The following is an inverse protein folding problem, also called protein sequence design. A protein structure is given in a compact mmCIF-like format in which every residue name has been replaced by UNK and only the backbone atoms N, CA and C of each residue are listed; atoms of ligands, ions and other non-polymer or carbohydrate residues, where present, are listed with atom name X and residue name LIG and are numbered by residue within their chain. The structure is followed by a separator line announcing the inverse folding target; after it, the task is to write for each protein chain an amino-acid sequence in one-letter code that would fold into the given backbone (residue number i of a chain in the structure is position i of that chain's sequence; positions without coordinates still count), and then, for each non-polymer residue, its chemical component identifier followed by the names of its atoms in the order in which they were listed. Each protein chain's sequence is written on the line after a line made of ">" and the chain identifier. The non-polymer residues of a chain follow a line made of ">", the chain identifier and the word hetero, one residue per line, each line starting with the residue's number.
data_IF_647723522838
#
_entry.id   IF_647723522838
#
_cell.length_a   1.000
_cell.length_b   1.000
_cell.length_c   1.000
_cell.angle_alpha   90.00
_cell.angle_beta   90.00
_cell.angle_gamma   90.00
#
_symmetry.space_group_name_H-M   'P 1'
#
loop_
_entity.id
_entity.type
_entity.pdbx_description
1 polymer ?
#
# COMPACT_ATOMS: atom_id res chain seq x y z
N UNK A 1 3.15 6.50 7.35
CA UNK A 1 2.74 5.39 6.33
C UNK A 1 4.26 5.12 5.69
N UNK A 2 4.37 5.58 4.65
CA UNK A 2 5.63 5.39 3.44
C UNK A 2 6.84 4.45 4.10
N UNK A 3 7.41 5.14 5.21
CA UNK A 3 8.43 4.81 5.91
C UNK A 3 8.37 3.81 6.90
N UNK A 4 6.96 3.45 7.54
CA UNK A 4 6.38 2.53 8.10
C UNK A 4 5.84 1.35 7.67
N UNK A 5 5.05 1.77 6.40
CA UNK A 5 5.21 0.58 5.57
C UNK A 5 6.29 -0.08 4.99
N UNK A 6 7.16 0.91 4.91
CA UNK A 6 8.64 -0.20 4.75
C UNK A 6 9.16 -0.81 5.83
N UNK A 7 9.15 -0.11 7.02
CA UNK A 7 10.03 -0.40 8.27
C UNK A 7 9.26 -1.77 8.66
N UNK A 8 7.89 -1.96 8.54
CA UNK A 8 6.85 -2.89 8.95
C UNK A 8 7.25 -3.83 7.69
N UNK A 9 6.77 -3.60 6.80
CA UNK A 9 6.88 -4.48 5.54
C UNK A 9 8.14 -5.53 5.09
N UNK A 10 9.02 -4.30 5.45
CA UNK A 10 10.44 -5.06 4.62
C UNK A 10 11.33 -5.38 5.36
N UNK A 11 11.89 -4.64 6.53
CA UNK A 11 12.59 -5.20 7.63
C UNK A 11 12.48 -6.24 8.18
N UNK A 12 11.48 -6.81 8.79
CA UNK A 12 10.81 -8.05 9.15
C UNK A 12 11.56 -9.54 8.55
N UNK A 13 11.25 -9.01 7.43
CA UNK A 13 11.34 -10.30 6.43
C UNK A 13 13.26 -9.93 5.33
N UNK A 14 14.22 -8.91 6.12
CA UNK A 14 15.51 -8.63 5.58
C UNK A 14 15.72 -7.91 4.24
N UNK A 15 14.65 -7.19 4.26
CA UNK A 15 14.52 -5.66 3.49
C UNK A 15 13.75 -6.44 1.83
N UNK A 16 13.47 -5.21 1.01
CA UNK A 16 12.43 -5.18 -0.14
C UNK A 16 13.59 -5.88 -1.40
N UNK A 17 13.38 -7.27 -1.63
CA UNK A 17 14.46 -7.86 -2.71
C UNK A 17 13.73 -7.82 -3.91
N UNK A 18 14.69 -7.42 -4.98
CA UNK A 18 14.11 -7.74 -6.53
C UNK A 18 15.04 -8.36 -7.11
N UNK A 19 14.80 -9.47 -7.99
CA UNK A 19 15.46 -10.10 -8.29
C UNK A 19 15.74 -11.68 -7.02
N UNK A 20 16.35 -12.39 -7.48
CA UNK A 20 16.53 -13.70 -6.81
C UNK A 20 17.91 -13.73 -5.96
N UNK A 21 17.92 -13.97 -5.27
CA UNK A 21 19.46 -13.97 -4.48
C UNK A 21 20.04 -15.08 -4.34
N UNK A 22 21.16 -14.84 -5.35
CA UNK A 22 22.41 -15.75 -5.70
C UNK A 22 23.92 -16.11 -5.35
N UNK A 23 23.40 -15.89 -3.43
CA UNK A 23 24.97 -15.82 -2.35
C UNK A 23 25.82 -16.83 -3.40
N UNK A 24 25.27 -18.02 -3.84
CA UNK A 24 26.55 -19.09 -4.33
C UNK A 24 26.78 -18.97 -5.44
N UNK A 25 26.37 -17.99 -6.54
CA UNK A 25 26.66 -17.30 -7.32
C UNK A 25 27.01 -16.32 -7.96
N UNK A 26 27.46 -15.18 -7.01
CA UNK A 26 27.17 -13.94 -7.20
C UNK A 26 28.15 -13.09 -8.12
N UNK A 27 28.86 -13.95 -8.33
CA UNK A 27 29.80 -13.30 -9.26
C UNK A 27 29.42 -13.47 -11.12
N UNK A 28 28.02 -14.53 -11.47
CA UNK A 28 27.20 -14.43 -12.29
C UNK A 28 26.46 -13.81 -12.22
N UNK A 29 25.07 -13.74 -11.53
CA UNK A 29 23.96 -13.03 -11.50
C UNK A 29 23.97 -11.94 -10.28
N UNK A 30 23.19 -10.91 -10.33
CA UNK A 30 23.01 -9.77 -9.18
C UNK A 30 21.92 -9.99 -9.07
N UNK A 31 21.45 -9.11 -7.91
CA UNK A 31 20.24 -8.85 -7.58
C UNK A 31 19.93 -7.44 -6.59
N UNK A 32 18.91 -6.97 -6.21
CA UNK A 32 19.12 -5.99 -5.50
C UNK A 32 18.19 -5.99 -4.49
N UNK A 33 18.67 -5.65 -2.72
CA UNK A 33 17.99 -5.62 -1.57
C UNK A 33 18.38 -4.19 -0.73
N UNK A 34 17.20 -3.74 -0.51
CA UNK A 34 16.67 -2.40 -0.08
C UNK A 34 16.36 -2.86 1.45
N UNK A 35 17.27 -2.32 2.51
CA UNK A 35 16.92 -2.19 3.92
C UNK A 35 16.38 -0.82 4.28
N UNK A 36 16.58 0.22 3.43
CA UNK A 36 15.82 1.11 3.99
C UNK A 36 14.98 2.17 2.89
N UNK A 37 13.94 2.56 3.88
CA UNK A 37 13.12 3.48 2.53
C UNK A 37 13.88 4.68 1.91
N UNK A 38 14.41 4.88 2.21
CA UNK A 38 15.49 6.10 1.71
C UNK A 38 16.35 5.66 0.74
N UNK A 39 16.90 3.92 0.77
CA UNK A 39 17.60 3.65 0.03
C UNK A 39 16.74 3.49 -1.45
N UNK A 40 15.26 2.63 -1.13
CA UNK A 40 14.22 3.09 -2.02
C UNK A 40 14.19 4.11 -2.93
N UNK A 41 13.87 5.03 -2.25
CA UNK A 41 13.51 6.61 -2.93
C UNK A 41 14.95 6.54 -3.81
N UNK A 42 16.39 6.76 -3.24
CA UNK A 42 16.99 7.06 -4.18
C UNK A 42 17.47 5.95 -5.11
N UNK A 43 17.11 4.53 -5.01
CA UNK A 43 17.06 3.89 -6.26
C UNK A 43 16.00 3.92 -7.71
N UNK A 44 14.53 4.86 -6.76
CA UNK A 44 13.65 5.25 -7.77
C UNK A 44 14.23 6.68 -8.66
N UNK A 45 14.72 7.35 -7.96
CA UNK A 45 15.26 8.69 -8.45
C UNK A 45 16.32 9.46 -7.78
N UNK A 46 17.38 9.76 -8.53
CA UNK A 46 18.59 10.35 -8.30
C UNK A 46 18.63 12.05 -7.86
N UNK A 47 17.53 12.47 -8.46
CA UNK A 47 17.71 13.87 -8.25
C UNK A 47 17.65 14.83 -9.68
N UNK A 48 18.30 13.72 -10.65
CA UNK A 48 18.68 14.31 -12.13
C UNK A 48 17.66 13.13 -13.01
N UNK A 49 17.45 11.91 -12.51
CA UNK A 49 16.54 10.92 -13.54
C UNK A 49 15.85 10.30 -12.74
N UNK A 50 14.68 9.40 -13.48
CA UNK A 50 14.15 8.48 -12.74
C UNK A 50 14.50 7.19 -13.25
N UNK A 51 13.91 5.77 -13.02
CA UNK A 51 14.29 4.91 -13.11
C UNK A 51 13.09 4.62 -14.84
N UNK A 52 13.48 5.08 -15.64
CA UNK A 52 12.83 5.21 -17.10
C UNK A 52 12.96 4.56 -18.38
N UNK A 53 13.75 3.79 -18.09
CA UNK A 53 15.00 3.69 -19.13
C UNK A 53 14.35 1.91 -19.83
N UNK A 54 15.05 1.70 -20.90
CA UNK A 54 14.23 0.19 -21.42
C UNK A 54 14.23 -1.13 -20.62
N UNK A 55 13.48 -1.73 -20.56
CA UNK A 55 13.19 -3.17 -19.77
C UNK A 55 14.36 -3.94 -19.87
N UNK A 56 14.43 -4.53 -18.66
CA UNK A 56 15.92 -5.99 -19.17
C UNK A 56 16.21 -6.50 -18.02
N UNK A 57 16.36 -7.27 -17.72
CA UNK A 57 17.00 -7.93 -16.71
C UNK A 57 18.30 -7.59 -16.50
N UNK A 58 19.04 -7.42 -15.23
CA UNK A 58 20.50 -7.65 -14.45
C UNK A 58 21.20 -7.86 -14.88
N UNK A 59 21.81 -7.50 -16.75
CA UNK A 59 22.72 -7.63 -17.15
C UNK A 59 23.69 -6.96 -16.80
N UNK A 60 23.56 -5.47 -17.58
CA UNK A 60 24.82 -4.45 -17.39
C UNK A 60 24.47 -3.01 -16.81
N UNK A 61 25.21 -2.59 -16.04
CA UNK A 61 25.04 -1.43 -15.60
C UNK A 61 25.26 0.00 -17.33
N UNK A 62 24.69 0.94 -16.90
CA UNK A 62 24.36 1.97 -17.91
C UNK A 62 26.14 2.04 -18.49
N UNK A 63 26.97 1.80 -17.26
CA UNK A 63 28.71 1.90 -18.21
C UNK A 63 29.31 0.75 -18.44
N UNK A 64 27.90 -0.50 -19.02
CA UNK A 64 27.78 -1.45 -19.75
C UNK A 64 29.27 -2.42 -18.67
N UNK A 65 29.42 -2.36 -17.77
CA UNK A 65 29.67 -3.54 -16.36
C UNK A 65 28.83 -4.15 -16.28
N UNK A 66 29.41 -5.55 -15.64
CA UNK A 66 28.75 -6.71 -15.14
C UNK A 66 27.67 -6.14 -14.00
N UNK A 67 26.49 -6.06 -14.23
CA UNK A 67 25.77 -5.98 -13.15
C UNK A 67 25.72 -7.59 -12.61
N UNK A 68 26.36 -7.62 -11.29
CA UNK A 68 26.41 -9.04 -10.14
C UNK A 68 26.56 -8.69 -9.17
N UNK A 69 26.58 -10.03 -7.80
CA UNK A 69 26.43 -9.73 -6.88
C UNK A 69 24.88 -8.79 -6.09
N UNK A 70 25.07 -8.34 -4.57
CA UNK A 70 24.23 -7.63 -3.94
C UNK A 70 24.35 -5.77 -4.28
N UNK A 71 23.19 -5.72 -5.06
CA UNK A 71 22.85 -4.46 -5.14
C UNK A 71 22.49 -3.62 -3.88
N UNK A 72 22.38 -2.47 -3.19
CA UNK A 72 21.63 -2.02 -1.84
C UNK A 72 20.95 -1.47 -2.19
N UNK A 73 21.31 -0.23 -3.07
CA UNK A 73 20.80 1.48 -3.86
C UNK A 73 21.12 0.82 -5.32
N UNK A 74 20.38 1.23 -6.19
CA UNK A 74 20.24 1.22 -7.70
C UNK A 74 19.99 2.40 -7.82
N UNK A 75 20.79 3.51 -7.90
CA UNK A 75 20.44 4.60 -8.58
C UNK A 75 20.23 4.41 -10.07
N UNK A 76 19.18 5.94 -10.62
CA UNK A 76 18.64 6.06 -12.23
C UNK A 76 19.74 6.20 -13.15
N UNK A 77 20.66 6.59 -12.92
CA UNK A 77 22.45 7.42 -13.15
C UNK A 77 23.12 5.74 -13.53
N UNK A 78 23.15 5.23 -12.40
CA UNK A 78 24.20 3.80 -13.13
C UNK A 78 23.51 2.62 -13.42
N UNK A 79 21.78 2.48 -13.32
CA UNK A 79 20.86 1.41 -14.15
C UNK A 79 19.76 2.07 -14.14
N UNK A 80 19.26 2.52 -15.31
CA UNK A 80 18.12 2.90 -15.73
C UNK A 80 17.42 1.85 -16.23
N UNK A 81 16.59 1.62 -15.76
CA UNK A 81 15.38 0.59 -15.90
C UNK A 81 13.78 0.64 -15.72
N UNK A 82 12.66 0.98 -16.43
CA UNK A 82 11.90 1.10 -15.83
C UNK A 82 10.83 -0.18 -15.14
N UNK A 83 11.02 -1.44 -15.51
CA UNK A 83 10.46 -2.49 -14.90
C UNK A 83 11.06 -2.84 -13.68
N UNK A 84 12.16 -2.19 -13.28
CA UNK A 84 12.36 -2.54 -12.13
C UNK A 84 12.13 -1.86 -10.76
N UNK A 85 11.69 -0.16 -11.49
CA UNK A 85 10.47 0.89 -10.68
C UNK A 85 9.24 0.30 -10.06
N UNK A 86 8.49 -0.21 -11.78
CA UNK A 86 7.72 -1.13 -11.93
C UNK A 86 7.54 -2.10 -10.94
N UNK A 87 8.40 -3.18 -11.56
CA UNK A 87 8.23 -4.09 -9.83
C UNK A 87 8.55 -3.76 -8.43
N UNK A 88 9.10 -2.82 -8.05
CA UNK A 88 9.36 -1.87 -6.67
C UNK A 88 8.19 -1.61 -6.47
N UNK A 89 7.48 -0.91 -7.01
CA UNK A 89 5.84 -0.76 -6.39
C UNK A 89 5.06 -1.34 -6.42
N UNK A 90 5.09 -2.33 -7.63
CA UNK A 90 4.09 -3.40 -6.93
C UNK A 90 4.25 -4.10 -5.79
N UNK A 91 5.53 -4.92 -5.93
CA UNK A 91 5.86 -5.44 -4.43
C UNK A 91 5.48 -4.73 -3.21
N UNK A 92 5.76 -3.68 -3.14
CA UNK A 92 5.20 -2.38 -2.16
C UNK A 92 3.91 -2.73 -1.88
N UNK A 93 2.86 -2.92 -2.88
CA UNK A 93 1.57 -2.86 -2.87
C UNK A 93 1.09 -3.86 -1.99
N UNK A 94 1.79 -5.28 -2.95
CA UNK A 94 1.51 -6.61 -2.22
C UNK A 94 1.50 -6.03 -1.04
N UNK A 95 3.10 -6.17 -0.34
CA UNK A 95 3.28 -6.36 1.08
C UNK A 95 2.19 -5.16 2.27
N UNK A 96 2.13 -4.28 1.41
CA UNK A 96 1.11 -3.28 1.98
C UNK A 96 -0.62 -4.02 2.20
N UNK A 97 -0.92 -4.80 1.34
CA UNK A 97 -1.87 -5.19 0.87
C UNK A 97 -1.98 -6.50 1.75
N UNK A 98 -0.67 -7.09 2.50
CA UNK A 98 -0.91 -8.53 3.15
C UNK A 98 -1.06 -8.24 4.70
N UNK A 99 -0.63 -6.52 4.77
CA UNK A 99 -0.43 -6.42 6.78
C UNK A 99 -2.03 -5.40 6.44
N UNK A 100 -2.96 -5.21 5.60
CA UNK A 100 -3.90 -4.21 5.49
C UNK A 100 -3.83 -2.97 5.57
N UNK A 101 -2.71 -2.40 5.41
CA UNK A 101 -2.38 -1.36 5.36
C UNK A 101 -3.16 -0.84 3.51
N UNK A 102 -3.28 -1.86 2.51
CA UNK A 102 -3.86 -1.93 1.39
C UNK A 102 -5.35 -2.94 1.49
N UNK A 103 -5.81 -2.82 0.82
CA UNK A 103 -7.30 -3.53 0.72
C UNK A 103 -6.83 -5.20 0.61
N UNK A 104 -6.73 -6.11 1.55
CA UNK A 104 -6.22 -7.27 1.07
C UNK A 104 -6.19 -7.95 0.42
N UNK A 105 -5.76 -8.89 -0.07
CA UNK A 105 -5.63 -9.84 -1.19
C UNK A 105 -5.27 -9.90 -2.05
N UNK A 106 -4.68 -8.11 -2.58
CA UNK A 106 -3.78 -7.86 -3.99
C UNK A 106 -2.94 -8.60 -4.45
N UNK A 107 -2.19 -9.23 -3.52
CA UNK A 107 -1.22 -10.49 -4.22
C UNK A 107 -2.13 -11.94 -4.96
N UNK A 108 -3.16 -12.00 -4.48
CA UNK A 108 -3.88 -12.86 -4.86
C UNK A 108 -4.96 -13.39 -5.83
N UNK A 109 -5.29 -11.41 -6.43
CA UNK A 109 -5.87 -11.24 -7.42
C UNK A 109 -5.05 -11.66 -8.66
N UNK A 110 -6.15 -12.26 -9.48
CA UNK A 110 -5.66 -13.38 -10.39
C UNK A 110 -5.25 -11.94 -12.02
N UNK A 111 -3.89 -12.31 -12.34
CA UNK A 111 -4.62 -11.24 -13.78
C UNK A 111 -4.76 -12.20 -15.06
N UNK A 112 -5.77 -11.71 -15.88
CA UNK A 112 -6.66 -12.50 -16.85
C UNK A 112 -6.66 -11.54 -18.45
N UNK A 113 -5.88 -11.80 -19.08
CA UNK A 113 -5.77 -11.07 -20.54
C UNK A 113 -5.42 -11.80 -21.99
N UNK A 114 -6.21 -12.86 -22.08
CA UNK A 114 -6.75 -13.46 -23.22
C UNK A 114 -5.30 -14.27 -23.78
N UNK A 115 -4.77 -14.21 -24.37
CA UNK A 115 -3.45 -14.65 -25.10
C UNK A 115 -1.93 -14.15 -24.04
N UNK A 116 -2.43 -13.53 -23.51
CA UNK A 116 -0.81 -13.00 -21.99
C UNK A 116 -0.19 -13.87 -21.53
N UNK A 117 1.26 -14.19 -21.98
CA UNK A 117 1.97 -15.07 -21.27
C UNK A 117 1.31 -15.45 -19.80
N UNK A 118 1.60 -14.51 -19.27
CA UNK A 118 1.24 -13.95 -17.68
C UNK A 118 -0.24 -14.14 -17.25
N UNK A 119 -1.29 -14.42 -18.32
CA UNK A 119 -2.35 -14.68 -17.94
C UNK A 119 -2.92 -16.04 -17.09
N UNK A 120 -3.87 -16.14 -15.89
CA UNK A 120 -4.21 -16.96 -15.36
C UNK A 120 -3.53 -16.94 -13.64
N UNK A 121 -2.04 -16.05 -13.70
CA UNK A 121 -0.99 -16.33 -12.64
C UNK A 121 -1.87 -15.00 -11.92
N UNK A 122 -1.70 -15.17 -10.48
CA UNK A 122 -1.58 -14.41 -9.49
C UNK A 122 -1.07 -13.28 -9.33
N UNK A 123 -1.03 -12.46 -8.73
CA UNK A 123 -0.43 -11.01 -8.69
C UNK A 123 1.01 -10.87 -8.51
N UNK A 124 1.09 -11.71 -6.92
CA UNK A 124 2.33 -12.22 -6.39
C UNK A 124 3.19 -13.01 -7.16
N UNK A 125 2.65 -13.95 -7.82
CA UNK A 125 3.42 -14.87 -8.75
C UNK A 125 4.06 -14.32 -10.20
N UNK A 126 3.28 -13.27 -10.78
CA UNK A 126 4.13 -12.68 -12.07
C UNK A 126 5.10 -11.78 -11.14
N UNK A 127 5.37 -11.06 -9.72
CA UNK A 127 6.11 -10.45 -9.02
C UNK A 127 7.58 -11.44 -8.74
N UNK A 128 6.64 -12.83 -8.55
CA UNK A 128 8.51 -14.16 -9.05
C UNK A 128 8.74 -14.14 -10.00
N UNK A 129 7.87 -14.26 -10.17
CA UNK A 129 8.04 -14.50 -12.16
C UNK A 129 9.18 -13.86 -12.65
N UNK A 130 8.94 -12.21 -12.22
CA UNK A 130 9.54 -11.00 -12.21
C UNK A 130 10.96 -11.26 -12.21
N UNK A 131 11.03 -11.27 -10.95
CA UNK A 131 12.41 -11.68 -9.88
C UNK A 131 13.63 -12.59 -10.59
N UNK A 132 12.80 -13.84 -10.82
CA UNK A 132 13.36 -14.60 -11.85
C UNK A 132 13.72 -14.07 -12.90
N UNK A 133 13.03 -13.76 -13.76
CA UNK A 133 13.60 -12.76 -15.12
C UNK A 133 14.64 -11.60 -14.99
N UNK A 134 14.18 -11.21 -13.77
CA UNK A 134 15.50 -9.88 -13.51
C UNK A 134 16.68 -10.75 -13.46
N UNK A 135 17.00 -11.45 -12.54
CA UNK A 135 18.29 -12.03 -12.49
C UNK A 135 18.34 -13.24 -13.50
N UNK A 136 17.99 -14.11 -13.79
CA UNK A 136 18.39 -15.02 -15.09
C UNK A 136 17.96 -14.63 -16.28
N UNK A 137 18.88 -13.46 -16.76
CA UNK A 137 18.63 -12.61 -17.87
C UNK A 137 19.50 -13.45 -19.29
N UNK A 138 19.70 -14.62 -18.91
CA UNK A 138 21.36 -15.08 -20.38
C UNK A 138 20.59 -15.07 -21.05
N UNK A 139 19.07 -15.94 -21.46
CA UNK A 139 18.37 -16.63 -22.28
C UNK A 139 17.39 -16.04 -22.78
N UNK A 140 17.12 -15.52 -21.87
CA UNK A 140 15.30 -14.28 -21.94
C UNK A 140 15.72 -12.89 -23.41
N UNK A 141 14.37 -13.16 -23.86
CA UNK A 141 13.58 -12.45 -24.74
C UNK A 141 13.46 -10.63 -24.37
N UNK A 142 13.96 -9.85 -25.05
CA UNK A 142 13.55 -8.39 -24.77
C UNK A 142 12.19 -8.00 -24.96
N UNK A 143 11.75 -9.20 -25.42
CA UNK A 143 9.58 -9.42 -25.60
C UNK A 143 9.34 -9.69 -24.65
N UNK A 144 10.09 -10.37 -23.73
CA UNK A 144 9.15 -10.72 -22.61
C UNK A 144 9.79 -9.86 -21.39
N UNK A 145 10.77 -9.42 -21.97
CA UNK A 145 11.11 -7.84 -20.56
C UNK A 145 9.50 -7.30 -21.08
N UNK A 146 9.62 -6.62 -22.41
CA UNK A 146 8.40 -5.81 -22.47
C UNK A 146 6.74 -6.10 -22.66
N UNK A 147 6.88 -7.72 -22.19
CA UNK A 147 5.08 -7.86 -21.96
C UNK A 147 5.45 -8.02 -20.44
N UNK A 148 6.40 -8.40 -19.69
CA UNK A 148 6.42 -8.34 -18.19
C UNK A 148 6.52 -6.62 -17.76
N UNK A 149 6.94 -5.49 -18.23
CA UNK A 149 6.60 -4.16 -17.77
C UNK A 149 5.50 -3.38 -18.30
N UNK A 150 5.14 -4.28 -19.64
CA UNK A 150 3.58 -3.66 -19.84
C UNK A 150 2.29 -4.27 -19.07
N UNK A 151 2.99 -5.48 -18.82
CA UNK A 151 2.12 -6.25 -17.58
C UNK A 151 1.93 -5.91 -16.41
N UNK A 152 3.07 -5.44 -15.63
CA UNK A 152 2.90 -4.77 -14.32
C UNK A 152 2.46 -2.99 -14.06
N UNK A 153 3.11 -2.71 -15.34
CA UNK A 153 2.75 -1.33 -15.19
C UNK A 153 1.14 -1.09 -15.18
N UNK A 154 0.87 -2.21 -16.02
CA UNK A 154 -1.33 -2.28 -17.06
C UNK A 154 -1.78 -2.39 -14.74
N UNK A 155 -1.22 -3.09 -14.63
CA UNK A 155 -1.76 -3.67 -12.71
C UNK A 155 -1.58 -2.58 -11.86
N UNK A 156 -0.45 -2.36 -12.05
CA UNK A 156 -0.06 -0.91 -10.96
C UNK A 156 -0.73 0.53 -11.55
N UNK A 157 -1.18 0.49 -12.30
CA UNK A 157 -2.17 1.68 -12.90
C UNK A 157 -3.63 1.13 -12.97
N UNK A 158 -3.91 -0.35 -13.38
CA UNK A 158 -5.45 -0.45 -13.13
C UNK A 158 -6.44 0.05 -11.75
N UNK A 159 -6.00 0.52 -11.27
CA UNK A 159 -6.78 0.78 -10.00
C UNK A 159 -6.23 2.84 -9.89
N UNK A 160 -6.26 3.13 -11.22
CA UNK A 160 -6.07 4.26 -10.95
C UNK A 160 -7.12 5.00 -12.25
N UNK A 161 -7.97 5.88 -11.56
CA UNK A 161 -9.30 6.34 -12.88
C UNK A 161 -9.14 7.86 -12.79
N UNK A 162 -9.61 8.10 -13.87
CA UNK A 162 -10.35 9.77 -13.86
C UNK A 162 -11.42 9.80 -13.08
N UNK A 163 -11.46 11.03 -12.27
CA UNK A 163 -12.97 11.61 -11.76
C UNK A 163 -13.41 12.32 -12.35
N UNK A 164 -14.87 11.70 -12.66
CA UNK A 164 -15.21 13.35 -13.68
C UNK A 164 -15.59 14.32 -12.40
N UNK A 165 -14.57 15.05 -12.45
CA UNK A 165 -15.39 16.64 -12.16
C UNK A 165 -15.79 17.58 -13.07
N UNK A 166 -16.98 17.60 -13.05
CA UNK A 166 -17.65 18.57 -13.46
C UNK A 166 -16.80 20.19 -13.88
N UNK A 167 -16.71 20.60 -14.76
CA UNK A 167 -15.58 21.59 -15.52
C UNK A 167 -15.92 22.76 -14.65
N UNK A 168 -15.15 23.49 -14.52
CA UNK A 168 -14.91 24.89 -14.66
C UNK A 168 -13.62 25.07 -14.85
N UNK A 169 -12.54 25.27 -15.99
CA UNK A 169 -11.36 26.07 -16.14
C UNK A 169 -10.41 24.69 -15.94
N UNK A 170 -10.39 23.60 -16.79
CA UNK A 170 -8.94 23.04 -16.70
C UNK A 170 -7.97 22.54 -15.53
N UNK A 171 -7.35 21.18 -15.55
CA UNK A 171 -6.85 21.06 -14.54
C UNK A 171 -6.53 21.08 -12.86
N UNK A 172 -7.44 19.92 -12.11
CA UNK A 172 -7.45 19.48 -11.19
C UNK A 172 -7.78 18.18 -11.71
N UNK A 173 -6.77 17.18 -12.06
CA UNK A 173 -7.36 15.44 -12.12
C UNK A 173 -7.16 15.12 -11.10
N UNK A 174 -7.79 14.37 -10.05
CA UNK A 174 -7.43 13.70 -9.36
C UNK A 174 -7.58 12.33 -9.69
N UNK A 175 -7.06 11.38 -9.67
CA UNK A 175 -7.22 9.96 -10.10
C UNK A 175 -7.83 9.28 -8.68
N UNK A 176 -9.08 8.78 -9.28
CA UNK A 176 -10.03 8.33 -8.46
C UNK A 176 -9.46 6.83 -8.54
N UNK A 177 -10.09 6.04 -7.88
CA UNK A 177 -9.48 4.75 -7.75
C UNK A 177 -10.78 3.37 -7.83
N UNK A 178 -10.69 2.37 -9.03
CA UNK A 178 -10.78 1.68 -9.37
C UNK A 178 -10.98 0.75 -8.58
N UNK A 179 -12.61 0.18 -8.41
CA UNK A 179 -12.69 -1.84 -7.75
C UNK A 179 -11.96 -2.89 -8.65
N UNK A 180 -11.57 -3.81 -7.83
CA UNK A 180 -11.13 -5.03 -8.68
C UNK A 180 -12.28 -5.73 -9.69
N UNK A 181 -13.53 -5.42 -9.12
CA UNK A 181 -14.66 -6.30 -10.45
C UNK A 181 -14.96 -4.84 -11.64
N UNK A 182 -14.44 -4.02 -11.77
CA UNK A 182 -14.32 -2.53 -12.32
C UNK A 182 -13.32 -2.67 -13.68
N UNK A 183 -12.15 -3.67 -13.62
CA UNK A 183 -10.81 -3.97 -13.97
C UNK A 183 -11.13 -5.54 -14.93
N UNK A 184 -11.91 -5.70 -16.23
CA UNK A 184 -11.90 -6.32 -16.61
C UNK A 184 -10.66 -7.78 -17.06
N UNK A 185 -9.47 -7.19 -16.89
CA UNK A 185 -8.41 -8.01 -16.70
C UNK A 185 -7.75 -8.79 -15.53
N UNK A 186 -8.56 -8.25 -14.02
CA UNK A 186 -8.07 -8.32 -12.69
C UNK A 186 -9.56 -9.16 -12.28
N UNK A 187 -9.21 -10.39 -12.25
CA UNK A 187 -10.10 -11.42 -11.37
C UNK A 187 -10.24 -12.00 -9.59
N UNK A 188 -11.10 -12.30 -8.97
CA UNK A 188 -10.66 -12.88 -7.32
C UNK A 188 -10.68 -14.29 -8.29
N UNK A 189 -9.65 -14.82 -7.03
CA UNK A 189 -9.58 -16.35 -7.35
C UNK A 189 -11.05 -17.27 -7.38
N UNK A 190 -11.45 -18.38 -8.07
CA UNK A 190 -12.68 -18.98 -8.20
C UNK A 190 -13.13 -19.89 -6.50
N UNK A 191 -12.26 -19.64 -5.77
CA UNK A 191 -12.22 -20.34 -4.21
C UNK A 191 -11.94 -19.42 -3.40
N UNK A 192 -12.39 -17.97 -3.48
CA UNK A 192 -12.74 -16.85 -2.33
C UNK A 192 -14.21 -17.02 -2.29
N UNK A 193 -15.01 -17.14 -1.88
CA UNK A 193 -15.85 -16.93 -1.05
C UNK A 193 -15.78 -15.32 -0.10
N UNK A 194 -16.59 -14.56 -0.65
CA UNK A 194 -15.85 -12.92 0.65
C UNK A 194 -16.41 -13.77 2.05
N UNK A 195 -15.43 -14.64 2.77
CA UNK A 195 -15.69 -14.46 4.01
C UNK A 195 -15.82 -13.27 4.51
N UNK A 196 -16.50 -12.92 4.87
CA UNK A 196 -17.22 -11.35 5.99
C UNK A 196 -16.85 -12.36 6.73
N UNK A 197 -15.60 -12.49 7.05
CA UNK A 197 -15.07 -12.96 8.54
C UNK A 197 -15.44 -11.26 9.60
N UNK A 198 -16.53 -11.30 10.31
CA UNK A 198 -15.94 -10.66 11.66
C UNK A 198 -15.07 -11.03 12.32
N UNK A 199 -13.91 -10.51 11.98
CA UNK A 199 -12.61 -11.00 12.53
C UNK A 199 -12.31 -10.59 13.87
N UNK A 200 -13.38 -11.04 14.78
CA UNK A 200 -12.46 -10.35 16.49
C UNK A 200 -11.12 -10.50 16.01
N UNK A 201 -10.76 -8.94 16.04
CA UNK A 201 -9.23 -9.10 16.13
C UNK A 201 -8.29 -9.47 16.93
N UNK A 202 -8.15 -11.15 17.39
CA UNK A 202 -7.05 -11.16 18.21
C UNK A 202 -5.65 -10.92 17.51
N UNK A 203 -5.24 -9.70 17.25
CA UNK A 203 -3.58 -9.61 16.91
C UNK A 203 -2.21 -10.01 17.94
N UNK A 204 -1.79 -10.58 17.56
CA UNK A 204 -0.44 -10.71 18.18
C UNK A 204 -0.31 -9.26 19.21
N UNK A 205 -0.15 -8.99 20.44
CA UNK A 205 0.77 -7.94 21.38
C UNK A 205 2.09 -8.23 20.62
N UNK A 206 3.02 -7.31 19.63
CA UNK A 206 4.56 -6.56 20.03
C UNK A 206 4.23 -5.93 21.32
N UNK A 207 4.40 -6.10 22.24
CA UNK A 207 4.02 -4.94 23.42
C UNK A 207 4.82 -3.83 23.56
N UNK A 208 4.62 -3.06 22.93
CA UNK A 208 4.80 -1.41 23.10
C UNK A 208 3.16 -0.88 22.78
N UNK A 209 2.98 -0.69 24.11
CA UNK A 209 1.55 0.56 24.90
C UNK A 209 2.02 1.73 24.05
N UNK A 210 0.87 2.84 23.60
CA UNK A 210 1.21 3.96 23.20
C UNK A 210 1.33 4.74 24.47
N UNK A 211 2.55 5.48 23.50
CA UNK A 211 3.02 6.62 24.83
C UNK A 211 2.14 7.76 24.60
N UNK A 212 0.98 8.16 23.95
CA UNK A 212 0.51 9.21 23.95
C UNK A 212 -1.15 8.96 22.77
N UNK A 213 -1.72 9.45 23.04
CA UNK A 213 -3.06 9.81 22.16
C UNK A 213 -3.08 9.89 21.00
N UNK A 214 -3.12 9.47 19.76
CA UNK A 214 -3.14 9.66 18.51
C UNK A 214 -4.34 9.10 17.70
N UNK A 215 -5.03 10.08 16.88
CA UNK A 215 -5.88 9.92 16.07
C UNK A 215 -5.28 9.79 14.67
N UNK A 216 -5.07 8.90 13.94
CA UNK A 216 -4.69 8.47 12.90
C UNK A 216 -5.41 8.74 11.67
N UNK A 217 -4.98 9.20 10.37
CA UNK A 217 -5.31 9.43 8.82
C UNK A 217 -6.38 7.53 8.73
N UNK A 218 -7.86 8.38 8.60
CA UNK A 218 -8.61 6.93 8.02
C UNK A 218 -7.93 6.18 6.68
N UNK A 219 -7.84 5.49 6.58
CA UNK A 219 -7.74 4.46 5.78
C UNK A 219 -8.28 3.72 5.00
N UNK A 220 -8.82 3.87 3.72
CA UNK A 220 -8.23 4.45 2.72
C UNK A 220 -8.81 5.88 2.79
N UNK A 221 -7.97 6.70 1.90
CA UNK A 221 -8.71 8.12 2.01
C UNK A 221 -8.44 8.57 0.84
N UNK A 222 -9.46 9.08 -0.45
CA UNK A 222 -10.53 8.81 -0.55
C UNK A 222 -11.14 7.22 -0.27
N UNK A 223 -12.56 7.11 0.18
CA UNK A 223 -13.08 5.64 0.35
C UNK A 223 -14.03 5.40 -0.39
N UNK A 224 -14.62 4.27 -0.53
CA UNK A 224 -15.57 3.82 -1.12
C UNK A 224 -15.50 2.29 -0.52
N UNK A 225 -16.90 1.74 -0.39
CA UNK A 225 -17.99 2.55 0.36
C UNK A 225 -17.19 2.52 1.88
N UNK A 226 -16.16 1.89 1.98
CA UNK A 226 -15.39 1.49 3.49
C UNK A 226 -14.46 2.37 3.94
N UNK A 227 -13.87 2.83 5.11
CA UNK A 227 -12.58 2.83 5.46
C UNK A 227 -12.51 2.73 6.87
N UNK A 228 -11.28 2.38 7.20
CA UNK A 228 -11.22 2.67 8.61
C UNK A 228 -10.49 3.62 9.38
N UNK A 229 -10.73 4.09 10.54
CA UNK A 229 -10.44 4.98 11.28
C UNK A 229 -9.67 4.05 12.83
N UNK A 230 -8.36 4.31 12.54
CA UNK A 230 -7.25 3.83 13.66
C UNK A 230 -6.97 5.06 14.42
N UNK A 231 -6.92 4.65 15.91
CA UNK A 231 -6.66 5.22 17.07
C UNK A 231 -5.79 4.72 18.07
N UNK A 232 -4.64 5.66 18.63
CA UNK A 232 -4.06 5.15 19.97
C UNK A 232 -4.61 5.49 20.95
N UNK A 233 -4.95 4.45 22.33
CA UNK A 233 -4.82 5.28 23.71
C UNK A 233 -3.94 4.96 24.91
N UNK A 234 -3.17 5.59 25.35
CA UNK A 234 -1.94 4.96 26.35
C UNK A 234 -2.91 5.10 27.63
N UNK A 235 -4.03 4.83 27.46
CA UNK A 235 -4.37 4.65 28.88
C UNK A 235 -5.62 4.04 28.58
N UNK A 236 -6.97 3.44 29.57
CA UNK A 236 -8.71 3.26 29.28
C UNK A 236 -9.18 3.99 29.61
N UNK A 237 -9.84 4.52 28.13
CA UNK A 237 -10.29 5.76 27.84
C UNK A 237 -12.08 5.75 27.65
N UNK A 238 -12.73 6.65 28.12
CA UNK A 238 -14.08 7.08 27.52
C UNK A 238 -14.06 7.44 26.10
N UNK A 239 -14.26 6.75 25.04
CA UNK A 239 -14.11 7.39 23.78
C UNK A 239 -15.91 7.44 23.03
N UNK A 240 -15.77 8.95 22.34
CA UNK A 240 -16.60 9.04 21.63
C UNK A 240 -15.70 9.40 20.23
N UNK A 241 -16.61 8.78 18.47
CA UNK A 241 -16.15 8.73 17.73
C UNK A 241 -17.04 9.31 16.72
N UNK A 242 -17.33 10.56 15.96
CA UNK A 242 -18.42 11.22 15.31
C UNK A 242 -17.90 11.64 14.12
N UNK A 243 -18.90 11.75 13.21
CA UNK A 243 -18.90 11.74 11.53
C UNK A 243 -19.46 13.23 11.30
N UNK A 244 -18.99 14.30 10.65
CA UNK A 244 -19.55 15.84 10.72
C UNK A 244 -19.56 15.50 9.11
N UNK A 245 -20.22 16.60 8.64
CA UNK A 245 -20.09 17.43 6.81
C UNK A 245 -19.79 18.59 7.26
N UNK A 246 -19.56 18.99 5.99
CA UNK A 246 -18.95 20.19 5.63
C UNK A 246 -19.48 21.52 6.66
N UNK A 247 -21.07 21.35 6.98
CA UNK A 247 -21.54 22.13 7.16
C UNK A 247 -21.16 21.86 9.17
N UNK A 248 -20.85 21.40 9.71
CA UNK A 248 -20.66 20.71 10.85
C UNK A 248 -21.40 19.87 11.54
N UNK A 249 -22.90 19.52 10.32
CA UNK A 249 -23.36 18.57 11.45
C UNK A 249 -23.45 17.45 11.05
N UNK A 250 -24.01 16.71 12.61
CA UNK A 250 -23.53 15.13 12.81
C UNK A 250 -24.22 14.55 11.68
N UNK A 251 -23.15 13.58 10.96
CA UNK A 251 -23.47 12.81 10.07
C UNK A 251 -24.00 11.04 10.75
N UNK A 252 -23.20 10.38 11.52
CA UNK A 252 -23.05 9.39 12.30
C UNK A 252 -22.43 9.67 13.03
N UNK A 253 -22.32 8.85 14.52
CA UNK A 253 -21.73 8.44 15.87
C UNK A 253 -21.20 6.91 15.25
N UNK A 254 -19.73 6.94 15.48
CA UNK A 254 -19.05 5.46 15.14
C UNK A 254 -19.16 5.05 16.65
N UNK A 255 -18.97 5.25 17.42
CA UNK A 255 -18.20 4.85 18.56
C UNK A 255 -19.03 6.09 20.13
N UNK A 256 -19.89 5.66 20.61
CA UNK A 256 -20.82 6.63 21.87
C UNK A 256 -20.30 6.16 23.25
N UNK A 257 -19.75 6.94 23.85
CA UNK A 257 -19.35 7.06 24.92
C UNK A 257 -18.73 5.64 25.70
N UNK A 258 -17.93 4.46 24.58
CA UNK A 258 -17.40 3.40 25.45
C UNK A 258 -16.21 3.13 25.82
N UNK A 259 -16.28 2.90 26.73
CA UNK A 259 -14.90 2.39 27.90
C UNK A 259 -13.99 1.40 27.03
N UNK A 260 -12.68 1.80 26.49
CA UNK A 260 -11.57 1.34 25.66
C UNK A 260 -10.36 1.61 26.52
N UNK A 261 -10.05 -0.30 26.65
CA UNK A 261 -8.61 -0.46 27.23
C UNK A 261 -7.13 0.23 26.46
N UNK A 262 -6.59 0.60 26.61
CA UNK A 262 -5.05 0.94 26.54
C UNK A 262 -4.74 0.21 24.85
N UNK A 263 -4.32 0.90 23.86
CA UNK A 263 -3.21 0.44 22.86
C UNK A 263 -4.31 0.71 21.62
N UNK A 264 -3.95 -0.11 20.63
CA UNK A 264 -4.45 0.43 19.30
C UNK A 264 -5.89 -0.09 18.83
N UNK A 265 -6.52 0.85 19.06
CA UNK A 265 -8.30 0.78 18.01
C UNK A 265 -8.27 0.77 16.47
N UNK A 266 -9.59 0.22 15.85
CA UNK A 266 -10.03 0.39 14.95
C UNK A 266 -11.22 0.56 14.59
N UNK A 267 -12.01 1.02 13.85
CA UNK A 267 -13.23 1.44 13.98
C UNK A 267 -13.57 1.61 12.41
N UNK A 268 -14.21 0.13 11.82
CA UNK A 268 -14.94 0.54 10.49
C UNK A 268 -15.71 1.46 9.95
N UNK A 269 -15.79 2.48 9.27
CA UNK A 269 -17.16 3.15 8.84
C UNK A 269 -17.54 2.33 7.37
N UNK A 270 -18.50 2.24 7.26
CA UNK A 270 -19.73 1.76 5.85
C UNK A 270 -20.25 3.25 5.81
N UNK A 271 -19.74 4.12 4.31
CA UNK A 271 -20.81 5.20 4.15
C UNK A 271 -21.72 5.47 3.08
N UNK A 272 -22.50 3.69 3.33
CA UNK A 272 -23.82 3.26 2.17
C UNK A 272 -25.07 4.48 2.73
N UNK A 273 -25.26 5.10 1.69
CA UNK A 273 -26.52 6.27 1.47
C UNK A 273 -25.80 7.50 1.91
N UNK A 274 -24.29 8.33 2.27
CA UNK A 274 -24.38 9.25 2.33
C UNK A 274 -23.68 9.66 0.54
N UNK A 275 -23.96 11.39 0.66
CA UNK A 275 -23.21 11.83 -0.96
C UNK A 275 -21.66 11.46 -1.07
N UNK A 276 -21.22 11.64 -2.15
CA UNK A 276 -19.74 11.78 -2.33
C UNK A 276 -19.65 13.55 -2.04
N UNK A 277 -18.17 12.81 -0.72
CA UNK A 277 -17.97 14.62 0.09
C UNK A 277 -16.70 14.69 0.49
N UNK A 278 -16.42 15.52 0.93
CA UNK A 278 -15.31 15.66 2.36
C UNK A 278 -16.53 15.70 3.63
N UNK A 279 -15.67 14.59 4.41
CA UNK A 279 -16.62 14.80 5.83
C UNK A 279 -15.21 15.02 7.10
N UNK A 280 -15.75 15.11 8.58
CA UNK A 280 -14.75 15.33 9.14
C UNK A 280 -15.13 13.96 10.19
N UNK A 281 -13.92 13.64 11.15
CA UNK A 281 -14.16 12.77 11.83
C UNK A 281 -13.70 13.49 13.28
N UNK A 282 -14.14 13.34 14.55
CA UNK A 282 -13.70 14.06 15.79
C UNK A 282 -13.63 12.68 16.54
N UNK A 283 -12.58 12.46 17.44
CA UNK A 283 -12.52 12.14 18.76
C UNK A 283 -12.54 12.86 19.94
N UNK A 284 -13.05 12.00 20.64
CA UNK A 284 -13.12 12.63 21.55
C UNK A 284 -12.29 11.38 22.95
N UNK A 285 -11.83 11.27 23.76
CA UNK A 285 -11.45 10.28 24.50
C UNK A 285 -10.88 11.05 25.81
N UNK A 286 -11.47 10.55 27.16
CA UNK A 286 -11.34 10.97 28.35
C UNK A 286 -10.64 9.38 29.11
N UNK A 287 -9.85 10.12 29.35
CA UNK A 287 -8.92 9.15 30.46
C UNK A 287 -9.75 8.66 31.74
N UNK A 288 -10.06 7.34 31.67
CA UNK A 288 -10.62 6.74 32.77
C UNK A 288 -9.72 6.75 34.48
N UNK A 289 -9.93 7.76 35.33
CA UNK A 289 -9.51 7.87 36.78
C UNK A 289 -10.29 7.43 37.56
N UNK A 290 -9.38 6.66 38.73
CA UNK A 290 -9.70 6.28 39.75
C UNK A 290 -9.74 7.66 40.72
N UNK A 291 -10.97 7.72 41.70
CA UNK A 291 -11.43 8.91 42.39
C UNK A 291 -10.39 10.19 42.65
N UNK A 292 -10.71 11.17 42.95
CA UNK A 292 -9.86 12.50 42.85
C UNK A 292 -8.61 13.16 41.63
N UNK A 293 -8.32 12.78 40.64
CA UNK A 293 -7.83 12.81 39.66
C UNK A 293 -8.23 13.20 38.49
N UNK A 294 -7.74 14.91 37.95
CA UNK A 294 -8.79 14.74 36.53
C UNK A 294 -8.22 13.96 35.19
N UNK A 295 -8.83 13.19 34.88
CA UNK A 295 -8.07 12.37 33.70
C UNK A 295 -7.61 13.32 32.58
N UNK A 296 -6.94 12.83 31.50
CA UNK A 296 -6.13 13.37 30.59
C UNK A 296 -7.36 13.59 29.84
N UNK A 297 -7.95 14.88 28.90
CA UNK A 297 -8.60 14.67 27.71
C UNK A 297 -8.54 14.71 26.42
N UNK A 298 -8.33 14.37 25.30
CA UNK A 298 -8.08 13.80 23.70
C UNK A 298 -9.05 14.08 22.86
N UNK A 299 -8.83 15.58 22.28
CA UNK A 299 -10.06 15.65 20.80
C UNK A 299 -9.31 16.55 20.10
N UNK A 300 -9.25 15.14 18.68
CA UNK A 300 -9.04 15.66 17.37
C UNK A 300 -9.84 15.45 16.26
N UNK A 301 -9.37 16.34 15.46
CA UNK A 301 -10.18 16.09 13.85
C UNK A 301 -9.56 15.73 12.70
N UNK A 302 -10.14 14.78 12.35
CA UNK A 302 -9.20 14.42 10.75
C UNK A 302 -10.85 14.74 9.77
N UNK A 303 -10.12 14.91 8.30
CA UNK A 303 -10.50 15.26 7.17
C UNK A 303 -10.42 13.82 6.02
N UNK A 304 -11.88 13.44 5.66
CA UNK A 304 -11.95 12.31 4.95
C UNK A 304 -12.90 12.59 3.91
N UNK A 305 -12.45 11.96 2.94
CA UNK A 305 -12.94 12.22 1.50
C UNK A 305 -14.04 10.56 0.83
N UNK A 306 -15.18 11.06 0.63
CA UNK A 306 -15.61 9.83 0.17
C UNK A 306 -16.63 9.91 -1.10
N UNK A 307 -16.08 8.65 -2.36
CA UNK A 307 -16.20 8.96 -3.33
C UNK A 307 -16.87 8.09 -3.83
N UNK A 308 -18.17 8.07 -3.75
CA UNK A 308 -19.22 7.25 -4.55
C UNK A 308 -18.87 6.91 -5.78
#
# INVERSE_FOLDING_TARGET
>A
VRDETFRRGFQLGGGMKIGVMKTDDARRYGWVRILKSADLYRSLYDRKTMQTGTPRGFNLFSNNGRFVGEQKVLVPSKYNNRLFAELAALKFNIEASNRGITPAGLGEIVYDEGLNPLSGMAIKDIAKRADTLMTYWYDRSPDEYMNLDTTVRKINHAFSGSIDTASYFSLLALKGVRTVSEISFLRLPADITPIIEQKKHVLEQNGEMPGSYVLYQNYPNPFNPVTTIEFALPHQSEVTLTLFDVLGREVATLVDKEILEEGIQYVDFYADGLPSGVYFYKIVAKQVSEEGETGELFIDTKKMMYVR
#
